data_IF_571019738658
#
_entry.id   IF_571019738658
#
_cell.length_a   1.000
_cell.length_b   1.000
_cell.length_c   1.000
_cell.angle_alpha   90.00
_cell.angle_beta   90.00
_cell.angle_gamma   90.00
#
_symmetry.space_group_name_H-M   'P 1'
#
loop_
_entity.id
_entity.type
_entity.pdbx_description
1 polymer ?
#
# COMPACT_ATOMS: atom_id res chain seq x y z
N UNK A 1 -25.74 -40.75 5.32
CA UNK A 1 -25.70 -39.35 4.85
C UNK A 1 -24.59 -38.99 4.72
N UNK A 2 -23.84 -39.06 3.38
CA UNK A 2 -22.80 -38.50 3.09
C UNK A 2 -22.80 -37.05 2.87
N UNK A 3 -22.14 -35.94 3.83
CA UNK A 3 -22.28 -34.54 3.99
C UNK A 3 -21.79 -33.90 2.45
N UNK A 4 -22.02 -33.97 1.60
CA UNK A 4 -21.76 -33.21 0.04
C UNK A 4 -21.30 -31.98 0.42
N UNK A 5 -20.61 -31.34 0.50
CA UNK A 5 -19.65 -29.89 0.77
C UNK A 5 -20.19 -29.46 -0.20
N UNK A 6 -19.93 -28.38 -0.63
CA UNK A 6 -20.06 -27.34 -1.98
C UNK A 6 -18.70 -27.75 -2.58
N UNK A 7 -18.95 -27.91 -4.09
CA UNK A 7 -17.85 -28.47 -4.74
C UNK A 7 -16.76 -27.03 -4.58
N UNK A 8 -15.75 -27.07 -3.99
CA UNK A 8 -14.39 -26.15 -4.16
C UNK A 8 -13.75 -26.26 -5.49
N UNK A 9 -14.24 -25.54 -6.02
CA UNK A 9 -13.73 -24.90 -7.68
C UNK A 9 -12.41 -24.22 -7.62
N UNK A 10 -11.98 -24.07 -9.25
CA UNK A 10 -10.83 -23.16 -9.35
C UNK A 10 -11.71 -21.60 -9.04
N UNK A 11 -12.44 -21.47 -9.28
CA UNK A 11 -13.33 -20.00 -8.84
C UNK A 11 -12.67 -19.88 -7.67
N UNK A 12 -13.08 -20.60 -6.78
CA UNK A 12 -12.48 -20.45 -5.22
C UNK A 12 -11.44 -19.98 -4.95
N UNK A 13 -10.37 -20.73 -5.46
CA UNK A 13 -9.21 -20.61 -5.19
C UNK A 13 -8.25 -19.64 -5.78
N UNK A 14 -9.20 -18.96 -7.20
CA UNK A 14 -8.65 -17.77 -7.48
C UNK A 14 -9.82 -16.35 -6.90
N UNK A 15 -10.46 -16.64 -6.44
CA UNK A 15 -11.23 -16.00 -5.51
C UNK A 15 -10.58 -15.43 -4.38
N UNK A 16 -10.08 -16.16 -3.62
CA UNK A 16 -8.87 -16.04 -2.27
C UNK A 16 -7.52 -15.59 -2.61
N UNK A 17 -7.19 -16.02 -4.13
CA UNK A 17 -5.62 -15.45 -3.70
C UNK A 17 -6.18 -13.57 -4.24
N UNK A 18 -6.88 -13.30 -5.10
CA UNK A 18 -7.61 -12.04 -5.59
C UNK A 18 -7.68 -11.45 -4.77
N UNK A 19 -8.65 -12.23 -3.02
CA UNK A 19 -8.62 -11.20 -1.99
C UNK A 19 -7.18 -10.97 -1.15
N UNK A 20 -6.69 -11.93 -1.49
CA UNK A 20 -5.66 -11.69 -0.67
C UNK A 20 -4.65 -10.71 -1.59
N UNK A 21 -3.64 -10.79 -2.64
CA UNK A 21 -3.56 -9.59 -3.39
C UNK A 21 -3.80 -8.22 -3.66
N UNK A 22 -5.19 -8.37 -3.28
CA UNK A 22 -5.59 -7.35 -3.15
C UNK A 22 -5.88 -6.29 -2.10
N UNK A 23 -5.54 -6.93 -0.70
CA UNK A 23 -5.63 -6.91 0.90
C UNK A 23 -6.83 -7.04 0.93
N UNK A 24 -7.94 -7.53 1.05
CA UNK A 24 -9.07 -7.51 1.25
C UNK A 24 -9.48 -8.49 2.35
N UNK A 25 -8.46 -9.48 2.45
CA UNK A 25 -8.11 -10.76 3.78
C UNK A 25 -6.26 -10.48 4.11
N UNK A 26 -6.12 -10.98 4.78
CA UNK A 26 -5.02 -10.90 5.87
C UNK A 26 -4.49 -12.57 5.32
N UNK A 27 -3.77 -12.84 5.88
CA UNK A 27 -3.00 -14.01 5.72
C UNK A 27 -3.37 -15.29 6.49
N UNK A 28 -3.99 -14.94 7.85
CA UNK A 28 -4.73 -15.42 8.31
C UNK A 28 -6.17 -16.00 8.23
N UNK A 29 -6.83 -14.57 7.79
CA UNK A 29 -7.83 -15.14 7.06
C UNK A 29 -7.89 -15.84 5.71
N UNK A 30 -7.46 -15.74 5.29
CA UNK A 30 -7.20 -16.76 3.88
C UNK A 30 -6.88 -18.17 4.58
N UNK A 31 -6.07 -18.13 5.71
CA UNK A 31 -5.44 -19.78 6.21
C UNK A 31 -6.91 -20.36 6.58
N UNK A 32 -7.28 -19.22 7.39
CA UNK A 32 -8.60 -19.75 8.27
C UNK A 32 -9.86 -20.37 6.66
N UNK A 33 -9.87 -19.74 5.74
CA UNK A 33 -11.02 -19.92 4.90
C UNK A 33 -10.56 -21.44 4.16
N UNK A 34 -8.85 -21.23 3.74
CA UNK A 34 -8.63 -22.73 3.07
C UNK A 34 -8.60 -23.91 4.22
N UNK A 35 -8.56 -23.68 5.40
CA UNK A 35 -8.63 -24.62 6.53
C UNK A 35 -10.28 -25.18 6.55
N UNK A 36 -10.98 -24.21 6.60
CA UNK A 36 -12.58 -24.61 6.56
C UNK A 36 -13.01 -25.33 5.64
N UNK A 37 -12.82 -24.84 3.66
CA UNK A 37 -13.26 -24.83 2.70
C UNK A 37 -12.35 -26.73 2.42
N UNK A 38 -11.41 -26.85 2.62
CA UNK A 38 -10.67 -28.18 2.03
C UNK A 38 -10.44 -29.24 2.96
N UNK A 39 -10.74 -29.01 4.68
CA UNK A 39 -10.75 -29.77 5.58
C UNK A 39 -9.36 -29.63 5.83
N UNK A 40 -8.20 -29.36 5.02
CA UNK A 40 -6.91 -29.43 5.08
C UNK A 40 -6.70 -29.20 6.78
N UNK A 41 -5.83 -30.42 7.53
CA UNK A 41 -5.87 -30.43 8.94
C UNK A 41 -4.21 -29.42 8.67
N UNK A 42 -4.22 -28.81 10.03
CA UNK A 42 -2.60 -27.53 9.62
C UNK A 42 -1.82 -28.65 9.50
N UNK A 43 -1.28 -29.55 8.43
CA UNK A 43 -0.34 -30.35 8.41
C UNK A 43 0.76 -29.69 8.37
N UNK A 44 1.65 -29.46 9.61
CA UNK A 44 2.92 -29.21 9.99
C UNK A 44 3.23 -27.73 9.79
N UNK A 45 3.56 -27.43 11.05
CA UNK A 45 3.96 -26.31 11.81
C UNK A 45 5.51 -25.54 10.97
N UNK A 46 5.13 -26.07 9.16
CA UNK A 46 6.33 -25.56 8.31
C UNK A 46 5.18 -24.45 7.53
N UNK A 47 4.12 -24.81 7.56
CA UNK A 47 3.44 -23.51 6.43
C UNK A 47 3.31 -22.21 7.25
N UNK A 48 3.72 -21.63 8.59
CA UNK A 48 3.84 -20.77 8.66
C UNK A 48 4.90 -19.47 8.15
N UNK A 49 6.30 -20.39 7.39
CA UNK A 49 6.78 -19.42 6.79
C UNK A 49 6.46 -19.35 4.85
N UNK A 50 5.68 -20.55 4.55
CA UNK A 50 5.31 -20.46 3.05
C UNK A 50 4.57 -19.21 2.77
N UNK A 51 4.82 -18.95 1.72
CA UNK A 51 4.14 -17.98 0.62
C UNK A 51 2.89 -18.11 0.38
N UNK A 52 1.65 -17.29 1.23
CA UNK A 52 0.35 -18.05 1.21
C UNK A 52 -0.06 -18.03 -0.39
N UNK A 53 0.59 -17.29 -1.67
CA UNK A 53 0.05 -16.93 -2.91
C UNK A 53 0.22 -18.81 -3.62
N UNK A 54 1.81 -19.33 -3.05
CA UNK A 54 2.42 -20.43 -3.23
C UNK A 54 1.35 -21.66 -2.36
N UNK A 55 1.28 -21.64 -1.04
CA UNK A 55 0.01 -22.12 -0.80
C UNK A 55 -1.23 -22.42 -1.31
N UNK A 56 -1.83 -21.28 -2.24
CA UNK A 56 -3.19 -21.30 -2.42
C UNK A 56 -3.41 -22.02 -3.51
N UNK A 57 -2.04 -22.23 -4.77
CA UNK A 57 -1.90 -23.02 -5.55
C UNK A 57 -1.37 -24.32 -5.56
N UNK A 58 -0.97 -24.46 -4.07
CA UNK A 58 -0.54 -26.04 -3.76
C UNK A 58 -1.64 -26.64 -3.33
N UNK A 59 -2.43 -26.07 -3.02
CA UNK A 59 -4.06 -26.64 -2.19
C UNK A 59 -4.86 -26.51 -3.42
N UNK A 60 -4.60 -25.94 -4.61
CA UNK A 60 -5.63 -25.92 -6.11
C UNK A 60 -5.76 -27.19 -6.54
N UNK A 61 -4.02 -27.62 -6.67
CA UNK A 61 -3.40 -28.34 -7.21
C UNK A 61 -3.72 -29.96 -6.81
N UNK A 62 -3.82 -29.65 -5.55
CA UNK A 62 -4.00 -31.28 -4.66
C UNK A 62 -5.20 -31.48 -4.67
N UNK A 63 -6.61 -30.18 -5.09
CA UNK A 63 -7.83 -30.67 -5.49
C UNK A 63 -8.12 -31.62 -7.16
N UNK A 64 -7.24 -30.49 -7.63
CA UNK A 64 -7.32 -31.03 -8.75
C UNK A 64 -6.26 -29.96 -9.62
N UNK A 65 -5.43 -30.87 -10.55
CA UNK A 65 -3.83 -31.14 -11.14
C UNK A 65 -4.38 -29.36 -11.90
N UNK A 66 -5.53 -29.36 -12.73
CA UNK A 66 -6.11 -28.36 -13.95
C UNK A 66 -6.04 -27.21 -13.08
N UNK A 67 -6.03 -27.00 -11.87
CA UNK A 67 -7.03 -25.75 -11.26
C UNK A 67 -5.68 -24.93 -11.13
N UNK A 68 -4.14 -25.28 -11.08
CA UNK A 68 -3.01 -24.41 -11.11
C UNK A 68 -2.94 -23.50 -12.78
N UNK A 69 -3.30 -24.22 -13.27
CA UNK A 69 -3.25 -23.47 -14.64
C UNK A 69 -4.77 -22.10 -14.83
N UNK A 70 -5.97 -22.91 -14.26
CA UNK A 70 -6.89 -21.86 -14.33
C UNK A 70 -6.83 -20.78 -13.22
N UNK A 71 -6.12 -21.45 -12.24
CA UNK A 71 -5.83 -19.95 -10.90
C UNK A 71 -4.79 -18.96 -11.68
N UNK A 72 -3.75 -19.39 -12.19
CA UNK A 72 -2.73 -18.37 -12.73
C UNK A 72 -3.04 -17.74 -13.87
N UNK A 73 -3.51 -18.40 -15.09
CA UNK A 73 -3.89 -17.64 -15.98
C UNK A 73 -5.32 -16.90 -15.97
N UNK A 74 -6.06 -16.39 -14.51
CA UNK A 74 -6.76 -16.00 -14.07
C UNK A 74 -6.11 -14.75 -13.53
N UNK A 75 -5.35 -14.86 -12.90
CA UNK A 75 -4.81 -13.61 -12.34
C UNK A 75 -3.44 -12.67 -13.03
N UNK A 76 -2.73 -13.78 -14.11
CA UNK A 76 -2.03 -13.03 -14.63
C UNK A 76 -2.89 -11.95 -15.48
N UNK A 77 -3.88 -11.03 -15.71
CA UNK A 77 -4.39 -10.67 -16.29
C UNK A 77 -5.86 -9.88 -15.67
N UNK A 78 -5.51 -10.10 -14.50
CA UNK A 78 -6.92 -9.74 -13.35
C UNK A 78 -6.09 -8.21 -12.61
N UNK A 79 -6.63 -6.82 -13.01
CA UNK A 79 -6.71 -5.50 -12.55
C UNK A 79 -7.14 -5.60 -11.09
N UNK A 80 -7.90 -6.80 -10.87
CA UNK A 80 -8.50 -6.67 -9.72
C UNK A 80 -7.60 -7.77 -8.48
N UNK A 81 -6.18 -8.11 -8.75
CA UNK A 81 -5.18 -8.70 -8.38
C UNK A 81 -3.71 -7.45 -7.76
N UNK A 82 -4.35 -6.54 -7.86
CA UNK A 82 -3.36 -5.83 -7.27
C UNK A 82 -4.06 -5.06 -5.81
N UNK A 83 -2.60 -4.90 -5.23
CA UNK A 83 -3.72 -4.02 -3.70
C UNK A 83 -3.98 -2.57 -4.10
N UNK A 84 -5.60 -2.36 -3.07
CA UNK A 84 -6.14 -1.61 -3.64
C UNK A 84 -6.06 -0.54 -1.96
N UNK A 85 -6.87 0.68 -2.10
CA UNK A 85 -7.15 1.68 -0.99
C UNK A 85 -7.44 1.03 -0.24
N UNK A 86 -8.41 0.09 -0.32
CA UNK A 86 -9.36 -0.63 0.70
C UNK A 86 -8.40 -1.91 1.30
N UNK A 87 -7.79 -2.01 0.85
CA UNK A 87 -7.14 -3.45 1.04
C UNK A 87 -5.42 -2.50 1.79
N UNK A 88 -4.86 -1.71 1.60
CA UNK A 88 -4.62 -1.49 2.66
C UNK A 88 -4.92 -0.39 4.16
N UNK A 89 -6.09 0.06 3.43
CA UNK A 89 -7.03 0.00 4.89
C UNK A 89 -6.99 -1.36 6.08
N UNK A 90 -7.54 -2.15 5.06
CA UNK A 90 -7.58 -3.21 6.05
C UNK A 90 -6.62 -4.30 6.77
N UNK A 91 -5.27 -3.60 5.66
CA UNK A 91 -3.94 -4.81 6.39
C UNK A 91 -3.64 -3.76 7.06
N UNK A 92 -3.61 -2.29 7.62
CA UNK A 92 -3.45 -1.27 8.52
C UNK A 92 -3.75 -1.40 9.65
N UNK A 93 -4.80 -1.84 9.26
CA UNK A 93 -6.44 -2.43 10.58
C UNK A 93 -5.48 -3.44 11.56
N UNK A 94 -5.41 -4.52 10.60
CA UNK A 94 -5.20 -5.52 11.13
C UNK A 94 -3.79 -5.65 11.83
N UNK A 95 -2.70 -4.58 11.21
CA UNK A 95 -1.81 -4.22 11.91
C UNK A 95 -1.63 -4.05 12.79
N UNK A 96 -2.28 -2.64 13.69
CA UNK A 96 -2.87 -2.17 14.13
C UNK A 96 -3.31 -3.00 15.49
N UNK A 97 -4.37 -3.81 15.16
CA UNK A 97 -4.92 -4.54 16.14
C UNK A 97 -3.91 -5.95 16.56
N UNK A 98 -2.94 -5.94 16.17
CA UNK A 98 -2.17 -6.85 16.21
C UNK A 98 -2.35 -8.18 15.74
N UNK A 99 -3.16 -8.25 14.87
CA UNK A 99 -3.70 -9.74 13.69
C UNK A 99 -2.50 -9.61 12.74
N UNK A 100 -2.23 -9.41 12.21
CA UNK A 100 -0.25 -9.43 11.05
C UNK A 100 0.79 -8.60 11.98
N UNK A 101 2.19 -8.83 11.71
CA UNK A 101 3.03 -8.12 11.78
C UNK A 101 3.55 -7.27 11.17
N UNK A 102 4.42 -5.98 10.93
CA UNK A 102 4.91 -6.01 9.93
C UNK A 102 5.91 -6.35 8.71
N UNK A 103 6.24 -7.33 8.82
CA UNK A 103 6.93 -8.04 7.97
C UNK A 103 5.96 -9.38 7.00
N UNK A 104 4.90 -9.32 7.49
CA UNK A 104 3.28 -9.85 7.02
C UNK A 104 2.97 -8.30 6.28
N UNK A 105 3.01 -7.31 6.76
CA UNK A 105 2.14 -6.67 5.86
C UNK A 105 3.27 -6.15 4.91
N UNK A 106 4.74 -6.03 5.12
CA UNK A 106 5.44 -5.70 3.80
C UNK A 106 5.88 -6.91 2.76
N UNK A 107 5.53 -8.17 3.21
CA UNK A 107 5.46 -9.11 2.60
C UNK A 107 4.43 -9.09 1.56
N UNK A 108 2.94 -8.56 1.67
CA UNK A 108 1.59 -8.29 1.24
C UNK A 108 2.32 -7.51 0.50
N UNK A 109 2.18 -6.21 0.71
CA UNK A 109 2.53 -5.06 0.17
C UNK A 109 4.03 -4.92 -0.93
N UNK A 110 4.80 -6.24 -1.57
CA UNK A 110 5.89 -6.09 -2.01
C UNK A 110 5.93 -7.40 -2.61
N UNK A 111 4.67 -8.25 -2.97
CA UNK A 111 4.56 -9.69 -3.78
C UNK A 111 4.95 -9.25 -5.31
N UNK A 112 5.01 -8.06 -5.70
CA UNK A 112 4.77 -7.69 -7.44
C UNK A 112 6.13 -7.29 -7.51
N UNK A 113 7.04 -7.26 -6.57
CA UNK A 113 8.68 -6.58 -6.68
C UNK A 113 9.20 -7.55 -7.04
N UNK A 114 8.96 -8.10 -8.55
CA UNK A 114 10.10 -9.22 -8.83
C UNK A 114 10.68 -8.65 -9.50
N UNK A 115 12.41 -8.62 -9.27
CA UNK A 115 13.85 -8.24 -9.51
C UNK A 115 13.55 -8.68 -11.70
N UNK A 116 13.39 -7.98 -12.25
CA UNK A 116 13.13 -7.99 -13.42
C UNK A 116 11.76 -7.68 -14.58
N UNK A 117 11.36 -7.14 -13.79
CA UNK A 117 9.43 -7.20 -14.19
C UNK A 117 9.60 -5.40 -14.35
N UNK A 118 10.57 -4.64 -13.79
CA UNK A 118 10.12 -3.06 -13.63
C UNK A 118 9.80 -2.49 -15.53
N UNK A 119 9.31 -2.98 -15.76
CA UNK A 119 8.81 -1.82 -17.21
C UNK A 119 7.99 -0.42 -17.27
N UNK A 120 8.62 0.23 -15.86
CA UNK A 120 8.36 1.49 -15.28
C UNK A 120 6.43 1.72 -15.94
N UNK A 121 5.55 0.90 -16.12
CA UNK A 121 4.13 1.19 -15.44
C UNK A 121 3.44 1.14 -14.65
N UNK A 122 3.12 2.12 -13.59
CA UNK A 122 2.55 2.02 -12.81
C UNK A 122 1.69 1.07 -12.80
N UNK A 123 1.30 0.14 -11.80
CA UNK A 123 0.64 -1.02 -11.67
C UNK A 123 -0.99 -0.89 -10.92
N UNK A 124 -0.65 0.48 -10.42
CA UNK A 124 -1.79 0.91 -9.58
C UNK A 124 -2.77 2.33 -9.85
N UNK A 125 -4.37 1.72 -9.09
CA UNK A 125 -5.38 2.77 -9.70
C UNK A 125 -4.93 4.37 -8.84
N UNK A 126 -4.79 4.07 -7.50
CA UNK A 126 -4.16 4.95 -6.58
C UNK A 126 -2.84 5.14 -6.26
N UNK A 127 -2.37 6.65 -6.72
CA UNK A 127 -0.66 6.99 -6.47
C UNK A 127 -0.23 7.00 -5.19
N UNK A 128 -1.15 7.17 -4.05
CA UNK A 128 -0.93 6.82 -2.77
C UNK A 128 -0.92 5.78 -2.29
N UNK A 129 -1.66 4.41 -2.58
CA UNK A 129 -0.98 3.08 -2.83
C UNK A 129 -0.23 2.60 -3.03
N UNK A 130 -0.01 3.10 -4.63
CA UNK A 130 1.27 2.95 -5.13
C UNK A 130 2.73 3.06 -4.28
N UNK A 131 2.64 4.47 -4.01
CA UNK A 131 3.58 5.10 -3.37
C UNK A 131 4.09 4.41 -1.70
N UNK A 132 2.85 4.02 -1.37
CA UNK A 132 2.99 3.12 0.01
C UNK A 132 3.67 1.78 0.12
N UNK A 133 2.66 1.34 -0.83
CA UNK A 133 3.61 -0.41 -1.26
C UNK A 133 5.12 -0.32 -2.19
N UNK A 134 5.34 0.09 -2.98
CA UNK A 134 6.44 0.28 -3.86
C UNK A 134 7.57 0.85 -3.21
N UNK A 135 7.34 2.27 -2.93
CA UNK A 135 8.72 2.96 -2.00
C UNK A 135 9.00 3.05 -0.64
N UNK A 136 7.35 3.47 0.20
CA UNK A 136 7.55 3.89 1.67
C UNK A 136 7.77 2.70 2.43
N UNK A 137 7.09 1.32 2.33
CA UNK A 137 7.05 0.09 3.15
C UNK A 137 8.03 -0.42 2.39
N UNK A 138 8.93 -0.82 1.72
CA UNK A 138 9.83 -1.10 1.64
C UNK A 138 11.28 -0.56 1.68
N UNK A 139 11.33 0.57 1.27
CA UNK A 139 12.93 1.68 2.27
C UNK A 139 12.16 2.46 3.07
N UNK A 140 12.04 2.55 3.90
CA UNK A 140 11.61 3.67 4.91
C UNK A 140 12.55 4.17 5.18
N UNK A 141 12.50 5.56 5.01
CA UNK A 141 13.92 6.80 5.53
C UNK A 141 14.49 7.00 6.63
N UNK A 142 13.23 5.67 7.89
CA UNK A 142 13.91 5.29 8.94
C UNK A 142 12.78 4.43 9.55
N UNK A 143 12.92 3.90 10.36
CA UNK A 143 11.88 2.52 11.22
C UNK A 143 10.75 2.83 11.45
N UNK A 144 9.67 2.11 10.74
CA UNK A 144 8.13 2.82 11.56
C UNK A 144 7.78 2.40 12.69
N UNK A 145 6.98 3.68 13.28
CA UNK A 145 6.73 3.27 14.39
C UNK A 145 4.92 2.88 14.52
N UNK A 146 4.57 2.40 15.80
CA UNK A 146 3.16 2.40 15.32
C UNK A 146 2.44 3.63 15.29
N UNK A 147 3.04 4.73 15.76
CA UNK A 147 1.99 6.09 15.29
C UNK A 147 2.35 6.28 13.62
N UNK A 148 3.60 5.99 13.07
CA UNK A 148 3.67 6.11 11.67
C UNK A 148 2.31 5.31 10.45
N UNK A 149 2.14 3.92 11.64
CA UNK A 149 1.10 3.48 10.45
C UNK A 149 -0.25 3.75 11.38
N UNK A 150 -0.53 4.47 13.02
CA UNK A 150 -1.84 4.90 12.71
C UNK A 150 -1.89 6.28 11.54
N UNK A 151 -1.10 6.82 11.70
CA UNK A 151 -1.57 8.25 10.61
C UNK A 151 -1.31 7.73 9.22
N UNK A 152 -0.89 7.15 8.94
CA UNK A 152 -0.93 6.12 7.37
C UNK A 152 -2.03 5.45 7.69
N UNK A 153 -2.89 5.25 8.30
CA UNK A 153 -4.37 4.55 8.19
C UNK A 153 -5.42 5.81 8.16
N UNK A 154 -5.04 7.00 9.12
CA UNK A 154 -5.60 7.97 9.17
C UNK A 154 -5.99 8.90 7.85
N UNK A 155 -4.55 8.72 6.83
CA UNK A 155 -4.57 9.09 5.21
C UNK A 155 -5.14 8.25 4.37
N UNK A 156 -5.27 7.50 4.66
CA UNK A 156 -6.25 6.41 3.46
C UNK A 156 -7.34 6.68 3.76
N UNK A 157 -7.89 6.64 5.20
CA UNK A 157 -9.63 6.04 5.04
C UNK A 157 -9.90 7.97 5.60
N UNK A 158 -9.50 8.89 5.41
CA UNK A 158 -9.66 10.15 5.06
C UNK A 158 -10.43 10.85 4.23
N UNK A 159 -11.47 11.24 3.75
CA UNK A 159 -12.32 11.46 3.27
C UNK A 159 -11.61 12.57 1.85
N UNK A 160 -10.85 13.16 1.87
CA UNK A 160 -9.90 13.10 1.14
C UNK A 160 -10.27 12.28 -0.16
N UNK A 161 -10.63 12.50 -0.93
CA UNK A 161 -10.53 11.72 -2.58
C UNK A 161 -9.62 12.51 -3.30
N UNK A 162 -8.45 12.72 -2.83
CA UNK A 162 -7.57 13.85 -3.39
C UNK A 162 -6.08 12.49 -3.00
N UNK A 163 -5.75 11.34 -3.89
CA UNK A 163 -4.67 10.52 -4.01
C UNK A 163 -2.95 11.58 -3.86
N UNK A 164 -3.22 12.31 -4.53
CA UNK A 164 -2.05 13.13 -4.77
C UNK A 164 -1.52 13.86 -3.49
N UNK A 165 -2.91 14.78 -2.48
CA UNK A 165 -3.04 14.88 -1.65
C UNK A 165 -2.27 13.88 -0.07
N UNK A 166 -2.94 12.62 -0.35
CA UNK A 166 -2.65 11.59 0.36
C UNK A 166 -0.89 11.13 0.72
N UNK A 167 -0.24 11.07 -0.97
CA UNK A 167 0.71 11.01 -1.32
C UNK A 167 1.68 11.83 -0.69
N UNK A 168 1.11 12.80 -1.11
CA UNK A 168 2.23 14.10 0.19
C UNK A 168 1.89 13.70 1.19
N UNK A 169 0.68 13.50 2.17
CA UNK A 169 0.85 13.29 3.76
C UNK A 169 1.60 11.82 3.79
N UNK A 170 1.93 10.89 3.01
CA UNK A 170 2.83 9.76 3.41
C UNK A 170 3.91 9.83 2.93
N UNK A 171 4.58 10.89 2.45
CA UNK A 171 6.30 11.39 2.56
C UNK A 171 6.24 12.13 3.66
N UNK A 172 5.42 12.68 3.86
CA UNK A 172 5.59 13.89 5.41
C UNK A 172 5.32 12.87 6.74
N UNK A 173 5.28 11.95 6.42
CA UNK A 173 5.08 10.99 8.06
C UNK A 173 5.81 10.97 8.65
N UNK A 174 7.19 10.91 8.04
CA UNK A 174 8.73 10.98 8.88
C UNK A 174 9.00 12.88 9.19
N UNK A 175 9.61 12.61 10.46
CA UNK A 175 9.64 14.16 10.67
C UNK A 175 11.15 14.92 9.94
N UNK A 176 12.32 14.30 9.60
CA UNK A 176 13.28 14.39 8.64
C UNK A 176 12.70 15.24 7.34
N UNK A 177 11.63 14.18 7.13
CA UNK A 177 10.82 14.72 5.82
C UNK A 177 10.01 16.23 5.96
N UNK A 178 9.94 16.07 6.89
CA UNK A 178 8.73 17.65 7.21
C UNK A 178 9.94 18.62 7.66
N UNK A 179 10.46 18.54 8.23
CA UNK A 179 11.95 19.70 8.57
C UNK A 179 12.44 20.11 7.16
N UNK A 180 12.87 18.79 6.36
CA UNK A 180 13.39 19.41 4.74
C UNK A 180 12.37 19.91 3.67
N UNK A 181 10.45 19.61 4.19
CA UNK A 181 9.56 20.17 3.51
C UNK A 181 9.67 21.89 4.22
N UNK A 182 9.60 22.04 5.78
CA UNK A 182 10.36 23.32 5.82
C UNK A 182 11.22 24.11 5.15
N UNK A 183 12.27 23.49 4.83
CA UNK A 183 13.66 24.26 4.55
C UNK A 183 13.07 24.32 2.73
N UNK A 184 12.58 23.67 2.41
CA UNK A 184 12.74 23.84 0.60
C UNK A 184 12.26 24.64 0.27
N UNK A 185 10.13 24.72 0.99
CA UNK A 185 9.00 25.40 0.80
C UNK A 185 9.60 26.63 1.67
N UNK A 186 10.28 26.85 2.44
CA UNK A 186 10.23 27.94 3.23
C UNK A 186 10.91 29.43 2.52
N UNK A 187 12.09 28.16 1.68
CA UNK A 187 13.45 29.38 0.97
C UNK A 187 12.60 29.85 -0.12
N UNK A 188 11.92 28.76 -0.78
CA UNK A 188 11.08 29.00 -2.41
C UNK A 188 10.14 30.50 -2.03
N UNK A 189 8.80 30.24 -0.20
CA UNK A 189 8.41 31.31 -0.27
C UNK A 189 9.25 32.72 -0.26
N UNK A 190 9.99 32.41 0.55
CA UNK A 190 11.38 33.76 0.78
C UNK A 190 11.96 34.50 -0.04
N UNK A 191 11.46 34.00 -1.33
CA UNK A 191 11.82 34.16 -3.22
C UNK A 191 13.68 33.87 -3.43
N UNK A 192 14.01 33.61 -1.84
CA UNK A 192 15.51 32.91 -2.61
C UNK A 192 15.62 31.89 -3.27
N UNK A 193 14.94 30.76 -3.72
CA UNK A 193 15.01 29.89 -4.86
C UNK A 193 13.99 29.96 -5.86
N UNK A 194 14.58 29.74 -7.16
CA UNK A 194 13.30 29.83 -8.14
C UNK A 194 12.63 28.38 -8.37
N UNK A 195 11.13 29.11 -9.07
CA UNK A 195 10.61 27.93 -8.83
C UNK A 195 11.15 26.40 -9.46
N UNK A 196 11.96 26.44 -10.67
CA UNK A 196 12.72 25.39 -11.38
C UNK A 196 13.95 25.01 -10.22
N UNK A 197 13.90 25.10 -9.13
CA UNK A 197 14.90 24.48 -7.89
C UNK A 197 13.78 23.87 -7.17
N UNK A 198 12.64 24.44 -6.71
CA UNK A 198 11.80 23.99 -6.05
C UNK A 198 11.62 22.54 -6.49
N UNK A 199 10.61 22.53 -8.27
CA UNK A 199 10.88 21.67 -8.81
C UNK A 199 11.84 20.25 -8.66
N UNK A 200 13.37 20.39 -8.70
CA UNK A 200 14.03 19.29 -8.06
C UNK A 200 13.71 18.85 -6.78
N UNK A 201 13.54 19.15 -5.99
CA UNK A 201 13.19 18.88 -4.76
C UNK A 201 11.72 18.32 -4.96
N UNK A 202 10.73 18.83 -5.39
CA UNK A 202 9.07 18.10 -5.57
C UNK A 202 9.22 16.79 -6.55
N UNK A 203 10.17 16.86 -7.72
CA UNK A 203 10.25 15.53 -8.34
C UNK A 203 10.80 14.36 -7.39
N UNK A 204 11.97 15.04 -6.97
CA UNK A 204 12.77 13.78 -6.12
C UNK A 204 11.98 13.05 -5.04
N UNK A 205 10.94 14.07 -4.10
CA UNK A 205 10.44 13.25 -3.02
C UNK A 205 8.95 13.31 -3.04
N UNK A 206 8.08 13.98 -4.37
CA UNK A 206 6.80 13.73 -4.32
C UNK A 206 6.38 13.08 -6.20
N UNK A 207 7.60 13.12 -7.02
CA UNK A 207 7.74 12.44 -8.19
C UNK A 207 6.62 13.20 -8.88
N UNK A 208 6.76 14.87 -8.53
CA UNK A 208 5.61 15.84 -9.00
C UNK A 208 6.34 17.33 -9.33
N UNK A 209 6.21 18.24 -10.32
CA UNK A 209 6.56 19.30 -10.29
C UNK A 209 5.37 20.17 -9.63
N UNK A 210 5.71 21.59 -9.20
CA UNK A 210 5.24 22.50 -9.38
C UNK A 210 3.71 23.04 -9.63
N UNK A 211 3.84 22.62 -10.45
CA UNK A 211 2.32 22.47 -11.28
C UNK A 211 1.26 21.12 -11.20
N UNK A 212 1.85 20.19 -10.93
CA UNK A 212 1.13 19.09 -10.22
C UNK A 212 1.02 19.00 -8.78
N UNK A 213 1.85 19.79 -7.91
CA UNK A 213 2.14 20.14 -6.50
C UNK A 213 0.64 20.63 -5.97
N UNK A 214 -0.28 19.68 -5.32
CA UNK A 214 -2.07 19.98 -5.19
C UNK A 214 -1.51 21.25 -4.40
N UNK A 215 -0.68 21.51 -3.26
CA UNK A 215 -0.73 22.69 -2.27
C UNK A 215 -0.33 23.96 -2.76
N UNK A 216 0.40 24.03 -3.95
CA UNK A 216 1.31 25.22 -4.66
C UNK A 216 -0.28 26.42 -5.12
N UNK A 217 -1.52 26.09 -4.78
CA UNK A 217 -2.50 27.33 -4.42
C UNK A 217 -2.27 28.26 -3.13
N UNK A 218 -1.84 27.42 -2.20
CA UNK A 218 -1.79 27.66 -0.68
C UNK A 218 -0.86 28.06 -0.53
N UNK A 219 0.35 27.54 -1.69
CA UNK A 219 1.63 28.62 -1.36
C UNK A 219 1.67 29.72 -1.89
N UNK A 220 1.46 30.05 -3.10
CA UNK A 220 1.20 31.29 -3.51
C UNK A 220 0.33 32.30 -2.57
N UNK A 221 -0.71 31.75 -2.05
CA UNK A 221 -1.44 32.65 -0.86
C UNK A 221 -0.70 33.53 0.25
N UNK A 222 0.40 32.43 0.70
CA UNK A 222 1.51 32.58 2.00
C UNK A 222 3.04 32.96 1.18
N UNK A 223 3.16 33.21 0.35
CA UNK A 223 4.54 33.33 -0.25
C UNK A 223 5.40 34.81 0.75
N UNK A 224 4.32 35.52 0.78
CA UNK A 224 5.17 37.11 1.44
C UNK A 224 4.87 36.85 3.26
N UNK A 225 3.72 35.43 4.22
CA UNK A 225 4.11 35.12 5.36
C UNK A 225 4.46 34.09 5.49
N UNK A 226 5.88 33.97 5.88
CA UNK A 226 6.98 32.66 6.33
C UNK A 226 5.99 32.17 7.51
N UNK A 227 5.45 32.95 8.34
CA UNK A 227 4.41 32.29 9.76
C UNK A 227 3.52 31.84 9.59
N UNK A 228 2.56 31.43 8.46
CA UNK A 228 1.99 30.57 7.92
C UNK A 228 2.26 29.16 7.72
N UNK A 229 3.83 28.77 6.94
CA UNK A 229 4.48 28.01 6.33
C UNK A 229 4.25 26.54 7.41
N UNK A 230 4.08 26.59 8.81
CA UNK A 230 3.87 25.45 10.13
C UNK A 230 2.33 25.47 10.02
N UNK A 231 1.34 26.21 9.64
CA UNK A 231 -0.11 26.13 9.13
C UNK A 231 -0.25 24.96 8.07
N UNK A 232 0.87 24.97 6.92
CA UNK A 232 0.44 24.13 5.51
C UNK A 232 1.05 22.64 5.71
N UNK A 233 2.01 23.02 6.55
CA UNK A 233 2.60 21.56 6.57
C UNK A 233 1.61 20.95 7.68
N UNK A 234 1.09 21.35 8.58
CA UNK A 234 0.32 20.72 9.59
C UNK A 234 -1.40 20.09 7.98
N UNK A 235 -1.78 21.36 7.70
CA UNK A 235 -2.94 20.89 6.55
C UNK A 235 -1.81 19.51 5.73
N UNK A 236 -0.80 19.60 5.51
CA UNK A 236 0.14 18.62 4.32
C UNK A 236 0.25 17.32 4.91
N UNK A 237 0.80 17.28 6.22
CA UNK A 237 1.02 16.07 7.03
C UNK A 237 0.17 15.45 7.52
N UNK A 238 -1.06 15.76 8.14
CA UNK A 238 -2.44 15.63 8.74
C UNK A 238 -3.47 15.87 8.02
N UNK A 239 -4.55 14.78 7.62
CA UNK A 239 -6.10 14.96 8.05
C UNK A 239 -6.39 14.87 8.97
N UNK A 240 -7.59 16.91 9.13
CA UNK A 240 -8.38 17.06 9.52
C UNK A 240 -9.69 16.54 8.86
#
# INVERSE_FOLDING_TARGET
MKDKMPPVTSVYFTTLMKAYLRGTKTREEVLQDLYDAAHLQPADTEDNEEDITRLILRTASAVNEDYYQEVIGSITQAPDAIPSRAGVIHQLEALLHGRITPEQLLQWATWHNDPGEDDGVSYFDDIAVDYFCTQLLPNPPEPFTPAHFEQALKIFTGNRNNPLKDKVALVLLFDKERQRFLFYVGDYIQGHTAPEQLDVYLMNKFGMDHYSFPYMGTLSNIMHDPAKLPALLHMAAYTE
#
